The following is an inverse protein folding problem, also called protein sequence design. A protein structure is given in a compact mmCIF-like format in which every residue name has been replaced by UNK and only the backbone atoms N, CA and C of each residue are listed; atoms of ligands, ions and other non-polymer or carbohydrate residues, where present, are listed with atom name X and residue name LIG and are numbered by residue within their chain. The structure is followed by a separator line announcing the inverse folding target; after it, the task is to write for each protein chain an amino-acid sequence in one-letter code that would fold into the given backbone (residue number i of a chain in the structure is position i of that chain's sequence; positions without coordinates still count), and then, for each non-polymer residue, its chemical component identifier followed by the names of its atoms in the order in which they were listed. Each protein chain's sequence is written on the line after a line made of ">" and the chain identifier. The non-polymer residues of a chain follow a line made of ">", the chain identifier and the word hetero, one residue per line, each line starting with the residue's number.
data_IF_005783565061
#
_entry.id   IF_005783565061
#
_cell.length_a   1.000
_cell.length_b   1.000
_cell.length_c   1.000
_cell.angle_alpha   90.00
_cell.angle_beta   90.00
_cell.angle_gamma   90.00
#
_symmetry.space_group_name_H-M   'P 1'
#
loop_
_entity.id
_entity.type
_entity.pdbx_description
1 polymer ?
#
# COMPACT_ATOMS: atom_id res chain seq x y z
N UNK A 1 3.19 3.66 5.12
CA UNK A 1 3.95 2.55 5.27
C UNK A 1 3.59 1.07 4.82
N UNK A 2 4.50 0.70 3.70
CA UNK A 2 4.17 -0.94 3.50
C UNK A 2 5.68 -1.25 3.08
N UNK A 3 5.50 -2.97 3.22
CA UNK A 3 6.40 -3.97 3.19
C UNK A 3 5.58 -4.60 1.84
N UNK A 4 6.76 -4.05 0.64
CA UNK A 4 6.18 -4.73 -0.50
C UNK A 4 6.92 -6.14 -1.04
N UNK A 5 6.03 -7.25 -1.17
CA UNK A 5 6.30 -8.08 -1.57
C UNK A 5 5.35 -8.77 -2.72
N UNK A 6 4.71 -8.13 -3.60
CA UNK A 6 3.48 -8.54 -4.29
C UNK A 6 4.27 -8.63 -5.84
N UNK A 7 3.30 -9.85 -6.93
CA UNK A 7 2.91 -9.54 -8.21
C UNK A 7 1.79 -9.18 -8.79
N UNK A 8 2.21 -8.75 -9.91
CA UNK A 8 0.93 -8.10 -10.66
C UNK A 8 1.16 -7.40 -11.82
N UNK A 9 0.55 -6.21 -13.02
CA UNK A 9 0.46 -5.96 -13.97
C UNK A 9 1.19 -4.41 -13.24
N UNK A 10 2.42 -4.33 -13.21
CA UNK A 10 3.00 -3.31 -12.67
C UNK A 10 2.10 -1.55 -13.53
N UNK A 11 1.55 -1.12 -12.69
CA UNK A 11 0.62 -0.13 -13.22
C UNK A 11 1.05 2.02 -12.71
N UNK A 12 1.57 2.68 -13.29
CA UNK A 12 2.41 3.72 -12.68
C UNK A 12 1.94 5.34 -13.29
N UNK A 13 0.84 5.92 -12.56
CA UNK A 13 -0.12 6.94 -12.74
C UNK A 13 -1.31 6.56 -14.04
N UNK A 14 -1.57 5.03 -13.90
CA UNK A 14 -2.50 4.61 -14.94
C UNK A 14 -1.93 4.32 -16.15
N UNK A 15 -0.35 4.47 -16.10
CA UNK A 15 -0.07 3.37 -17.30
C UNK A 15 0.53 2.25 -17.15
N UNK A 16 0.40 1.17 -17.88
CA UNK A 16 1.17 -0.12 -17.30
C UNK A 16 2.27 -0.20 -17.89
N UNK A 17 3.30 -0.80 -16.83
CA UNK A 17 4.49 -0.69 -17.34
C UNK A 17 4.88 -2.55 -17.78
N UNK A 18 4.16 -2.39 -18.74
CA UNK A 18 4.39 -4.00 -19.76
C UNK A 18 5.98 -4.42 -20.22
N UNK A 19 7.25 -3.18 -20.47
CA UNK A 19 8.10 -3.52 -20.80
C UNK A 19 8.98 -3.51 -19.68
N UNK A 20 8.66 -3.61 -18.36
CA UNK A 20 9.43 -3.48 -17.45
C UNK A 20 9.17 -4.76 -16.62
N UNK A 21 8.47 -5.94 -17.10
CA UNK A 21 7.79 -7.07 -16.48
C UNK A 21 9.34 -7.80 -16.13
N UNK A 22 9.17 -8.45 -15.19
CA UNK A 22 10.76 -9.97 -15.51
C UNK A 22 10.55 -11.05 -16.12
N UNK A 23 11.54 -10.90 -16.69
CA UNK A 23 11.62 -11.89 -17.53
C UNK A 23 12.89 -12.95 -17.24
N UNK A 24 12.88 -14.38 -17.51
CA UNK A 24 11.67 -15.06 -17.09
C UNK A 24 10.80 -14.72 -16.15
N UNK A 25 9.43 -15.07 -16.29
CA UNK A 25 8.39 -14.71 -15.12
C UNK A 25 8.65 -15.85 -14.00
N UNK A 26 8.05 -14.81 -12.66
CA UNK A 26 8.53 -15.70 -11.38
C UNK A 26 7.83 -16.84 -11.97
N UNK A 27 8.82 -18.25 -10.88
CA UNK A 27 7.83 -19.24 -10.79
C UNK A 27 6.88 -19.51 -10.35
N UNK A 28 5.87 -20.41 -10.81
CA UNK A 28 4.43 -20.63 -10.15
C UNK A 28 4.81 -21.06 -8.67
N UNK A 29 3.95 -20.55 -7.50
CA UNK A 29 3.44 -21.12 -6.43
C UNK A 29 5.19 -19.82 -5.40
N UNK A 30 5.50 -18.93 -6.15
CA UNK A 30 6.46 -18.08 -4.84
C UNK A 30 5.41 -17.35 -4.98
N UNK A 31 5.19 -17.46 -2.75
CA UNK A 31 3.71 -16.79 -2.07
C UNK A 31 4.29 -15.15 -2.38
N UNK A 32 3.46 -14.72 -2.32
CA UNK A 32 3.17 -12.97 -2.24
C UNK A 32 2.71 -12.15 -1.13
N UNK A 33 3.25 -11.38 -0.65
CA UNK A 33 2.77 -10.93 0.47
C UNK A 33 3.07 -9.16 0.38
N UNK A 34 1.88 -8.46 0.90
CA UNK A 34 1.87 -6.85 1.01
C UNK A 34 1.94 -6.62 2.85
N UNK A 35 2.36 -6.13 3.47
CA UNK A 35 1.54 -5.51 5.09
C UNK A 35 1.61 -3.84 5.02
N UNK A 36 0.50 -3.24 4.84
CA UNK A 36 0.02 -1.65 5.04
C UNK A 36 0.07 -1.50 6.36
N UNK A 37 1.14 -0.43 6.33
CA UNK A 37 0.84 0.20 7.81
C UNK A 37 -0.18 1.64 7.53
N UNK A 38 -1.06 1.93 8.35
CA UNK A 38 -1.88 3.67 7.58
C UNK A 38 -2.02 4.00 9.12
N UNK A 39 -1.40 5.42 9.46
CA UNK A 39 -1.14 5.76 10.63
C UNK A 39 -2.09 7.18 10.50
N UNK A 40 -2.84 8.01 11.12
CA UNK A 40 -3.69 9.23 11.39
C UNK A 40 -3.43 9.67 12.69
N UNK A 41 -3.89 11.01 12.42
CA UNK A 41 -3.96 12.03 14.11
C UNK A 41 -5.54 12.05 14.24
N UNK A 42 -6.60 11.74 13.13
CA UNK A 42 -7.73 11.94 13.42
C UNK A 42 -7.83 10.99 14.94
N UNK A 43 -9.39 11.49 15.22
CA UNK A 43 -9.45 10.97 16.31
C UNK A 43 -10.96 10.15 15.70
N UNK A 44 -10.77 8.48 14.83
CA UNK A 44 -11.64 8.21 14.57
C UNK A 44 -11.84 6.79 15.57
N UNK A 45 -13.15 6.43 15.26
CA UNK A 45 -13.10 5.02 15.79
C UNK A 45 -12.63 3.85 15.58
N UNK A 46 -13.02 2.61 15.95
CA UNK A 46 -12.86 1.51 15.54
C UNK A 46 -13.37 0.96 13.97
N UNK A 47 -14.76 1.89 13.73
CA UNK A 47 -14.84 1.16 13.13
C UNK A 47 -14.89 2.22 11.36
N UNK A 48 -14.59 3.31 11.87
CA UNK A 48 -14.09 4.03 10.85
C UNK A 48 -12.66 3.93 10.10
N UNK A 49 -11.74 3.59 11.30
CA UNK A 49 -9.97 3.05 11.11
C UNK A 49 -10.54 1.41 10.04
N UNK A 50 -11.53 0.88 10.57
CA UNK A 50 -11.55 -0.48 9.78
C UNK A 50 -12.08 -0.10 8.56
N UNK A 51 -13.27 1.28 8.44
CA UNK A 51 -13.40 1.68 6.96
C UNK A 51 -12.05 2.12 6.20
N UNK A 52 -10.83 2.68 6.36
CA UNK A 52 -10.07 3.07 6.56
C UNK A 52 -9.16 2.21 5.76
N UNK A 53 -8.59 1.36 6.68
CA UNK A 53 -7.41 -0.08 6.55
C UNK A 53 -8.46 -0.62 4.98
N UNK A 54 -9.77 -0.38 4.76
CA UNK A 54 -10.48 -1.32 3.73
C UNK A 54 -9.73 -0.59 2.19
N UNK A 55 -9.58 0.95 2.19
CA UNK A 55 -9.31 2.05 1.06
C UNK A 55 -8.00 2.07 0.88
N UNK A 56 -6.92 1.11 1.79
CA UNK A 56 -5.71 0.80 1.31
C UNK A 56 -5.64 -0.02 -0.15
N UNK A 57 -6.32 -1.19 -0.01
CA UNK A 57 -6.41 -2.14 -1.10
C UNK A 57 -6.76 -1.39 -2.35
N UNK A 58 -7.84 -0.17 -2.56
CA UNK A 58 -7.86 0.40 -3.83
C UNK A 58 -6.04 0.96 -4.34
N UNK A 59 -5.63 1.35 -3.59
CA UNK A 59 -4.10 1.99 -3.54
C UNK A 59 -3.13 0.71 -4.11
N UNK A 60 -3.72 -0.05 -3.85
CA UNK A 60 -2.54 -1.55 -3.95
C UNK A 60 -3.28 -2.10 -5.38
N UNK A 61 -4.70 -1.92 -6.03
CA UNK A 61 -5.32 -2.62 -6.94
C UNK A 61 -4.72 -1.42 -7.83
N UNK A 62 -4.33 -0.34 -7.59
CA UNK A 62 -3.98 0.65 -8.32
C UNK A 62 -2.33 0.59 -9.02
N UNK A 63 -1.78 0.31 -8.31
CA UNK A 63 -0.52 -0.11 -8.40
C UNK A 63 -0.47 -1.68 -9.58
N UNK A 64 -1.75 -2.45 -9.40
CA UNK A 64 -2.32 -3.31 -10.38
C UNK A 64 -2.01 -4.66 -9.62
N UNK A 65 -2.07 -4.58 -8.75
CA UNK A 65 -2.17 -5.93 -8.17
C UNK A 65 -3.77 -6.64 -8.38
N UNK A 66 -4.22 -7.84 -8.11
CA UNK A 66 -5.32 -8.48 -8.17
C UNK A 66 -5.62 -9.31 -6.76
N UNK A 67 -4.78 -9.28 -6.06
CA UNK A 67 -4.79 -9.97 -4.83
C UNK A 67 -4.87 -11.17 -4.90
N UNK A 68 -3.64 -11.95 -5.90
CA UNK A 68 -3.98 -13.24 -6.10
C UNK A 68 -3.91 -14.39 -4.98
N UNK A 69 -4.16 -15.48 -5.24
CA UNK A 69 -4.52 -16.56 -4.26
C UNK A 69 -3.57 -16.93 -3.04
N UNK A 70 -1.85 -17.01 -3.73
CA UNK A 70 -0.80 -17.05 -2.96
C UNK A 70 -0.41 -15.31 -2.28
N UNK A 71 -1.01 -14.20 -1.97
CA UNK A 71 -0.59 -13.40 -1.40
C UNK A 71 -1.51 -13.50 -0.08
N UNK A 72 -0.53 -12.69 0.89
CA UNK A 72 -0.66 -12.70 2.10
C UNK A 72 -0.91 -11.06 2.33
N UNK A 73 -1.97 -10.50 1.83
CA UNK A 73 -2.49 -8.70 1.94
C UNK A 73 -2.90 -8.19 3.37
N UNK A 74 -2.06 -7.93 4.40
CA UNK A 74 -2.58 -7.34 5.42
C UNK A 74 -2.35 -6.02 5.95
N UNK A 75 -3.58 -5.22 5.99
CA UNK A 75 -3.59 -4.21 6.32
C UNK A 75 -4.08 -3.90 8.43
N UNK A 76 -2.95 -3.05 8.53
CA UNK A 76 -3.27 -1.89 9.78
C UNK A 76 -3.94 -0.69 9.65
N UNK A 77 -4.93 -0.21 10.14
CA UNK A 77 -4.90 1.22 10.77
C UNK A 77 -5.39 1.80 11.96
N UNK A 78 -4.33 2.40 12.82
CA UNK A 78 -4.63 3.13 13.38
C UNK A 78 -4.40 4.85 13.61
N UNK A 79 -5.06 5.27 14.69
CA UNK A 79 -5.23 6.68 15.07
C UNK A 79 -4.01 6.80 16.50
N UNK A 80 -3.66 8.21 16.07
CA UNK A 80 -2.55 8.46 17.13
C UNK A 80 -3.14 9.27 18.29
N UNK A 81 -4.33 9.59 17.87
CA UNK A 81 -4.96 10.53 19.03
C UNK A 81 -5.10 10.00 20.62
N UNK A 82 -5.85 8.65 20.58
CA UNK A 82 -5.62 8.28 21.85
C UNK A 82 -4.52 7.63 22.22
N UNK A 83 -3.81 8.34 23.08
CA UNK A 83 -2.35 8.30 23.93
C UNK A 83 -2.45 7.65 25.14
N UNK A 84 -3.63 7.53 25.94
CA UNK A 84 -3.64 6.97 27.45
C UNK A 84 -5.17 6.19 27.58
N UNK A 85 -4.85 5.28 28.41
CA UNK A 85 -6.36 4.25 28.66
C UNK A 85 -7.21 5.44 29.83
N UNK A 86 -8.32 5.89 28.88
CA UNK A 86 -9.11 6.55 29.95
C UNK A 86 -9.61 8.02 29.14
N UNK A 87 -8.88 8.16 28.12
CA UNK A 87 -8.94 9.34 27.49
C UNK A 87 -10.33 9.35 26.87
N UNK A 88 -11.15 10.32 27.66
CA UNK A 88 -12.84 10.49 27.48
C UNK A 88 -13.02 11.48 26.68
N UNK A 89 -12.25 12.35 26.25
CA UNK A 89 -12.23 13.56 25.39
C UNK A 89 -12.07 12.28 23.96
N UNK A 90 -11.08 12.05 23.69
CA UNK A 90 -10.80 11.29 22.29
C UNK A 90 -11.71 10.38 22.41
N UNK A 91 -12.18 9.75 23.38
CA UNK A 91 -13.26 8.37 23.25
C UNK A 91 -14.57 9.41 22.57
N UNK A 92 -15.10 10.32 23.04
CA UNK A 92 -16.33 11.29 22.71
C UNK A 92 -15.70 11.72 21.47
N UNK A 93 -14.82 12.39 20.97
CA UNK A 93 -14.54 12.75 19.64
C UNK A 93 -14.63 11.74 18.85
N UNK A 94 -14.02 10.33 19.08
CA UNK A 94 -14.19 8.86 18.17
C UNK A 94 -16.10 8.75 18.05
N UNK A 95 -16.96 9.06 18.83
CA UNK A 95 -18.08 8.50 19.29
C UNK A 95 -18.99 9.93 18.15
N UNK A 96 -18.84 10.57 18.09
CA UNK A 96 -19.10 11.59 17.37
C UNK A 96 -19.21 11.01 15.81
N UNK A 97 -18.83 10.51 15.20
CA UNK A 97 -18.83 9.89 13.75
C UNK A 97 -19.29 10.68 13.43
N UNK A 98 -18.67 12.20 12.51
CA UNK A 98 -19.42 13.03 11.81
C UNK A 98 -19.23 12.30 10.55
N UNK A 99 -19.42 11.08 9.98
CA UNK A 99 -19.36 10.59 8.35
C UNK A 99 -19.37 11.21 7.87
N UNK A 100 -20.09 12.12 7.53
CA UNK A 100 -19.95 12.80 6.34
C UNK A 100 -19.00 14.14 5.98
N UNK A 101 -17.79 13.40 6.97
CA UNK A 101 -16.24 14.14 6.11
C UNK A 101 -15.02 13.21 6.18
N UNK A 102 -15.48 11.79 6.00
CA UNK A 102 -15.05 10.91 5.92
C UNK A 102 -14.20 10.40 4.37
N UNK A 103 -14.69 10.65 3.70
CA UNK A 103 -14.20 10.53 1.77
C UNK A 103 -12.84 11.18 1.61
N UNK A 104 -12.70 12.48 2.69
CA UNK A 104 -11.21 13.00 2.08
C UNK A 104 -9.82 11.80 2.46
N UNK A 105 -10.69 11.35 3.93
CA UNK A 105 -9.44 10.70 4.52
C UNK A 105 -9.69 9.19 3.76
N UNK A 106 -10.34 8.57 3.43
CA UNK A 106 -10.57 7.42 1.85
C UNK A 106 -10.03 7.91 1.06
N UNK A 107 -9.54 8.39 0.35
CA UNK A 107 -8.97 9.06 -0.77
C UNK A 107 -7.64 9.11 -0.31
N UNK A 108 -6.95 9.66 0.41
CA UNK A 108 -5.88 10.08 0.52
C UNK A 108 -5.31 9.16 1.75
N UNK A 109 -5.83 7.74 2.14
CA UNK A 109 -5.22 6.76 2.35
C UNK A 109 -5.07 5.62 0.95
N UNK A 110 -6.09 5.82 -0.06
CA UNK A 110 -5.71 4.91 -1.26
C UNK A 110 -4.59 5.64 -2.17
N UNK A 111 -4.39 6.82 -1.85
CA UNK A 111 -3.42 7.90 -2.89
C UNK A 111 -1.66 7.31 -1.74
N UNK A 112 -1.97 7.44 -0.63
CA UNK A 112 -1.10 7.36 0.30
C UNK A 112 -0.57 5.97 0.17
N UNK A 113 -1.27 5.05 0.06
CA UNK A 113 -0.73 3.69 0.04
C UNK A 113 -0.20 3.43 -1.86
N UNK A 114 -1.09 3.90 -2.76
CA UNK A 114 -0.35 4.18 -4.12
C UNK A 114 1.18 4.43 -3.79
N UNK A 115 1.57 5.57 -3.56
CA UNK A 115 2.38 6.50 -3.55
C UNK A 115 3.43 5.44 -2.62
N UNK A 116 3.28 4.87 -1.93
CA UNK A 116 4.37 4.34 -0.69
C UNK A 116 4.75 2.81 -1.19
N UNK A 117 3.99 2.34 -2.58
CA UNK A 117 4.48 1.05 -2.93
C UNK A 117 4.87 1.66 -4.02
N UNK A 118 4.88 3.00 -4.96
CA UNK A 118 5.64 3.05 -5.69
C UNK A 118 6.98 3.33 -5.20
N UNK A 119 6.94 4.20 -4.01
CA UNK A 119 8.25 4.77 -3.53
C UNK A 119 9.20 3.53 -2.89
N UNK A 120 8.80 2.69 -2.58
CA UNK A 120 9.01 1.09 -2.37
C UNK A 120 10.03 0.62 -3.74
N UNK A 121 9.44 0.97 -4.55
CA UNK A 121 10.33 0.34 -5.85
C UNK A 121 11.06 1.14 -6.05
N UNK A 122 10.87 2.85 -6.36
CA UNK A 122 11.71 3.63 -6.30
C UNK A 122 13.12 3.70 -6.07
N UNK A 123 12.81 3.18 -4.26
CA UNK A 123 14.09 3.44 -3.57
C UNK A 123 14.80 1.82 -3.47
N UNK A 124 14.36 0.70 -4.29
CA UNK A 124 14.40 -0.08 -4.31
C UNK A 124 15.91 0.01 -4.90
N UNK A 125 17.02 -0.93 -4.03
CA UNK A 125 18.34 -1.43 -5.19
C UNK A 125 18.17 -2.89 -5.31
N UNK A 126 19.43 -2.69 -6.42
CA UNK A 126 19.73 -4.21 -6.92
C UNK A 126 20.00 -4.79 -6.10
N UNK A 127 19.94 -6.02 -5.49
CA UNK A 127 20.06 -7.18 -4.32
C UNK A 127 20.77 -8.89 -4.91
N UNK A 128 21.48 -9.40 -4.35
CA UNK A 128 21.79 -10.61 -5.06
C UNK A 128 21.69 -10.95 -3.38
N UNK A 129 20.56 -12.16 -3.70
CA UNK A 129 20.56 -12.72 -2.51
C UNK A 129 21.15 -14.45 -1.99
N UNK A 130 20.51 -14.99 -1.65
CA UNK A 130 20.92 -16.92 -1.55
C UNK A 130 20.61 -17.22 -2.54
N UNK A 131 21.67 -18.45 -2.91
CA UNK A 131 21.55 -19.31 -3.80
C UNK A 131 21.85 -18.58 -5.21
N UNK A 132 22.23 -17.63 -5.17
CA UNK A 132 22.37 -16.60 -6.58
C UNK A 132 21.13 -15.67 -7.02
N UNK A 133 20.24 -16.08 -6.17
CA UNK A 133 18.86 -15.38 -6.70
C UNK A 133 19.07 -13.46 -6.35
N UNK A 134 18.45 -12.82 -7.69
CA UNK A 134 18.47 -11.76 -7.67
C UNK A 134 17.40 -11.08 -8.12
N UNK A 135 17.76 -9.68 -7.68
CA UNK A 135 16.52 -9.03 -8.25
C UNK A 135 16.77 -7.51 -8.81
N UNK A 136 16.71 -6.95 -9.82
CA UNK A 136 16.80 -5.57 -10.23
C UNK A 136 16.03 -4.55 -9.66
N UNK A 137 16.72 -3.37 -9.75
CA UNK A 137 16.26 -2.14 -9.56
C UNK A 137 15.22 -1.88 -10.39
N UNK A 138 14.23 -1.17 -10.30
CA UNK A 138 13.40 -0.52 -11.02
C UNK A 138 14.06 0.21 -12.50
N UNK A 139 13.63 0.32 -13.65
CA UNK A 139 15.04 0.98 -14.24
C UNK A 139 14.48 2.66 -14.42
N UNK A 140 14.48 3.53 -13.80
CA UNK A 140 13.53 4.47 -13.49
C UNK A 140 13.64 5.91 -15.29
N UNK A 141 14.61 5.58 -15.57
CA UNK A 141 14.84 6.26 -16.92
C UNK A 141 13.99 5.82 -17.86
N UNK A 142 13.68 4.23 -18.09
CA UNK A 142 12.34 4.18 -18.54
C UNK A 142 11.37 4.21 -18.37
N UNK A 143 10.94 4.51 -17.00
CA UNK A 143 10.13 4.62 -16.32
C UNK A 143 9.25 6.18 -17.44
N UNK A 144 10.39 6.86 -16.47
CA UNK A 144 10.21 8.29 -17.23
C UNK A 144 10.02 8.51 -18.73
N UNK A 145 10.65 7.19 -19.57
CA UNK A 145 10.09 7.42 -21.23
C UNK A 145 8.77 6.82 -21.02
N UNK A 146 8.00 6.35 -20.71
CA UNK A 146 6.96 5.41 -21.05
C UNK A 146 5.99 6.23 -20.32
N UNK A 147 6.18 7.66 -19.43
CA UNK A 147 5.45 8.52 -18.75
C UNK A 147 5.65 9.87 -19.54
N UNK A 148 6.27 10.03 -20.48
CA UNK A 148 6.50 11.00 -21.03
C UNK A 148 5.33 11.12 -22.36
#
# INVERSE_FOLDING_TARGET
>A
LVQSNFGGRLTIAGVPMSDLEPQPPAPPHTGSSIMIVVATDLPLSNRLLNRVAKRATLGLARTGSSGGHGSGDYILAFSTTYRQEGDMLGIRLALSDNEGEIDPVFQATADATEEAILNSLFQAERMVGRDGNAREKLPIDRVKELLD
#
